data_IF_324784866350
#
_entry.id   IF_324784866350
#
_cell.length_a   1.000
_cell.length_b   1.000
_cell.length_c   1.000
_cell.angle_alpha   90.00
_cell.angle_beta   90.00
_cell.angle_gamma   90.00
#
_symmetry.space_group_name_H-M   'P 1'
#
loop_
_entity.id
_entity.type
_entity.pdbx_description
1 polymer ?
#
# COMPACT_ATOMS: atom_id res chain seq x y z
N UNK A 1 33.27 24.43 -2.19
CA UNK A 1 32.40 24.14 -1.19
C UNK A 1 33.44 23.12 -0.36
N UNK A 2 33.92 24.05 1.45
CA UNK A 2 34.15 23.09 2.01
C UNK A 2 34.05 21.82 2.91
N UNK A 3 34.54 20.94 3.26
CA UNK A 3 33.71 19.85 4.21
C UNK A 3 33.17 20.73 5.56
N UNK A 4 33.61 21.38 5.76
CA UNK A 4 32.90 22.48 6.82
C UNK A 4 31.16 22.97 6.63
N UNK A 5 31.65 23.04 5.61
CA UNK A 5 29.88 23.87 5.05
C UNK A 5 28.89 22.89 4.79
N UNK A 6 29.48 21.18 4.57
CA UNK A 6 28.28 20.18 4.48
C UNK A 6 27.89 19.88 5.88
N UNK A 7 29.05 19.90 7.01
CA UNK A 7 28.88 19.75 8.04
C UNK A 7 28.10 20.72 8.74
N UNK A 8 28.10 21.96 8.31
CA UNK A 8 27.00 23.19 9.03
C UNK A 8 25.45 22.75 8.51
N UNK A 9 25.36 22.22 7.28
CA UNK A 9 24.53 21.74 7.00
C UNK A 9 23.20 20.52 7.61
N UNK A 10 24.27 19.59 7.95
CA UNK A 10 24.05 18.33 8.57
C UNK A 10 23.19 18.82 9.97
N UNK A 11 23.97 19.22 10.63
CA UNK A 11 24.03 19.86 12.07
C UNK A 11 22.80 20.42 12.03
N UNK A 12 22.54 22.22 11.32
CA UNK A 12 21.28 22.44 10.87
C UNK A 12 19.86 21.59 11.01
N UNK A 13 19.95 20.50 10.55
CA UNK A 13 19.18 19.69 9.93
C UNK A 13 18.59 18.71 11.07
N UNK A 14 19.70 19.03 12.17
CA UNK A 14 19.19 18.10 13.77
C UNK A 14 18.77 18.70 14.70
N UNK A 15 17.84 17.71 15.26
CA UNK A 15 16.40 18.42 15.97
C UNK A 15 17.03 19.23 17.41
N UNK A 16 17.94 19.01 17.68
CA UNK A 16 18.68 19.72 18.67
C UNK A 16 19.04 21.47 18.53
N UNK A 17 19.29 21.58 17.17
CA UNK A 17 19.33 22.97 16.39
C UNK A 17 18.36 23.79 15.46
N UNK A 18 17.39 22.75 15.67
CA UNK A 18 15.82 23.62 15.40
C UNK A 18 15.36 23.11 14.01
N UNK A 19 16.38 22.20 13.52
CA UNK A 19 15.32 20.98 12.48
C UNK A 19 14.08 20.77 12.59
N UNK A 20 13.24 20.90 11.48
CA UNK A 20 12.13 19.89 11.55
C UNK A 20 12.19 18.70 11.43
N UNK A 21 11.49 17.90 11.61
CA UNK A 21 10.60 16.61 12.10
C UNK A 21 10.20 16.44 11.24
N UNK A 22 10.49 15.46 9.72
CA UNK A 22 10.17 14.92 8.84
C UNK A 22 9.36 13.76 8.96
N UNK A 23 9.64 13.26 9.79
CA UNK A 23 9.07 11.59 10.21
C UNK A 23 7.88 11.80 10.74
N UNK A 24 6.68 10.97 9.61
CA UNK A 24 5.81 10.35 10.12
C UNK A 24 5.52 9.72 10.91
N UNK A 25 4.90 9.50 12.54
CA UNK A 25 4.72 8.04 13.42
C UNK A 25 3.55 7.60 13.27
N UNK A 26 3.71 6.20 11.99
CA UNK A 26 2.57 5.95 11.78
C UNK A 26 1.58 5.59 12.63
N UNK A 27 1.88 4.51 13.50
CA UNK A 27 1.44 4.12 14.92
C UNK A 27 1.65 5.44 15.99
N UNK A 28 0.06 5.93 16.39
CA UNK A 28 0.33 7.04 17.44
C UNK A 28 0.88 6.76 18.61
N UNK A 29 2.17 6.40 18.64
CA UNK A 29 3.09 6.40 19.65
C UNK A 29 2.94 7.02 21.35
N UNK A 30 3.32 6.94 22.12
CA UNK A 30 3.09 8.07 23.56
C UNK A 30 4.44 8.92 23.03
N UNK A 31 4.87 9.23 22.24
CA UNK A 31 5.27 10.60 21.98
C UNK A 31 4.88 11.53 20.84
N UNK A 32 4.14 10.77 20.18
CA UNK A 32 2.59 11.75 19.44
C UNK A 32 1.86 12.91 20.25
N UNK A 33 2.04 12.54 21.46
CA UNK A 33 1.26 13.44 22.72
C UNK A 33 1.54 14.41 22.88
N UNK A 34 3.57 14.91 22.60
CA UNK A 34 3.86 16.43 23.14
C UNK A 34 4.24 17.57 21.80
N UNK A 35 3.67 17.96 21.24
CA UNK A 35 4.36 19.21 20.26
C UNK A 35 3.72 18.48 18.78
N UNK A 36 2.58 18.48 18.05
CA UNK A 36 2.39 19.16 16.91
C UNK A 36 1.22 19.65 17.01
N UNK A 37 1.16 21.22 16.83
CA UNK A 37 0.43 22.20 16.19
C UNK A 37 -0.02 22.09 14.87
N UNK A 38 0.64 21.09 14.13
CA UNK A 38 -0.27 21.03 13.01
C UNK A 38 -1.23 20.82 12.79
N UNK A 39 -2.20 20.61 11.73
CA UNK A 39 -4.14 20.30 12.03
C UNK A 39 -4.04 18.62 11.37
N UNK A 40 -2.97 18.02 12.28
CA UNK A 40 -3.48 16.67 11.96
C UNK A 40 -3.46 15.77 13.66
N UNK A 41 -3.61 16.47 14.37
CA UNK A 41 -4.00 16.04 15.94
C UNK A 41 -5.13 14.93 15.85
N UNK A 42 -4.54 13.44 14.46
CA UNK A 42 -5.58 12.61 14.47
C UNK A 42 -6.22 11.76 16.38
N UNK A 43 -7.15 12.17 17.04
CA UNK A 43 -7.50 11.22 18.25
C UNK A 43 -6.53 9.90 18.08
N UNK A 44 -6.48 9.01 19.31
CA UNK A 44 -5.60 7.68 19.53
C UNK A 44 -6.00 6.28 18.74
N UNK A 45 -6.55 6.47 18.03
CA UNK A 45 -6.93 5.05 17.72
C UNK A 45 -7.41 5.24 16.06
N UNK A 46 -7.28 6.39 15.33
CA UNK A 46 -7.62 7.11 13.90
C UNK A 46 -6.13 6.76 13.16
N UNK A 47 -6.16 5.56 12.44
CA UNK A 47 -5.01 5.55 11.07
C UNK A 47 -4.90 6.94 10.23
N UNK A 48 -3.62 7.30 10.62
CA UNK A 48 -3.17 8.38 9.69
C UNK A 48 -4.01 8.27 8.52
N UNK A 49 -5.12 9.27 7.64
CA UNK A 49 -5.41 9.60 6.22
C UNK A 49 -4.22 8.66 5.24
N UNK A 50 -4.38 8.03 4.10
CA UNK A 50 -3.54 7.41 3.58
C UNK A 50 -3.27 8.58 2.45
N UNK A 51 -1.80 9.00 2.24
CA UNK A 51 -1.69 9.88 1.22
C UNK A 51 -2.24 9.23 -0.06
N UNK A 52 -2.43 10.54 -1.27
CA UNK A 52 -3.17 9.95 -2.62
C UNK A 52 -2.78 9.09 -3.03
N UNK A 53 -1.36 9.33 -3.28
CA UNK A 53 0.05 8.50 -4.06
C UNK A 53 0.77 7.12 -3.56
N UNK A 54 -0.57 6.85 -1.81
CA UNK A 54 0.46 5.25 -1.32
C UNK A 54 0.03 4.40 -2.12
N UNK A 55 1.05 3.29 -2.62
CA UNK A 55 0.89 2.27 -3.09
C UNK A 55 0.89 1.49 -2.15
N UNK A 56 -0.03 1.01 -1.86
CA UNK A 56 -0.55 -0.13 -0.09
C UNK A 56 -0.31 -1.53 -1.23
N UNK A 57 -0.68 -2.15 -0.10
CA UNK A 57 -0.66 -4.12 -0.32
C UNK A 57 -1.61 -4.02 -0.79
N UNK A 58 -1.73 -5.27 -1.91
CA UNK A 58 -3.06 -5.75 -3.01
C UNK A 58 -4.01 -6.40 -2.18
N UNK A 59 -5.49 -6.10 -1.92
CA UNK A 59 -6.19 -7.12 -1.47
C UNK A 59 -7.16 -7.01 -2.62
N UNK A 60 -7.30 -8.57 -2.74
CA UNK A 60 -8.88 -9.01 -3.53
C UNK A 60 -9.83 -9.03 -2.70
N UNK A 61 -10.76 -8.08 -3.26
CA UNK A 61 -12.09 -7.59 -2.64
C UNK A 61 -13.28 -8.73 -3.05
N UNK A 62 -13.87 -8.16 -2.03
CA UNK A 62 -15.51 -9.24 -2.11
C UNK A 62 -16.72 -8.02 -2.20
N UNK A 63 -17.56 -8.71 -3.06
CA UNK A 63 -19.01 -7.91 -3.29
C UNK A 63 -19.19 -7.80 -1.58
N UNK A 64 -20.86 -7.16 -1.34
CA UNK A 64 -21.71 -7.42 -0.33
C UNK A 64 -22.19 -8.92 -0.02
N UNK A 65 -22.50 -9.28 -0.78
CA UNK A 65 -22.94 -10.64 -0.77
C UNK A 65 -21.67 -11.74 -0.19
N UNK A 66 -20.57 -11.30 -0.31
CA UNK A 66 -19.45 -12.43 -0.21
C UNK A 66 -18.72 -13.03 -1.32
N UNK A 67 -19.46 -12.92 -2.72
CA UNK A 67 -19.13 -13.31 -4.03
C UNK A 67 -17.05 -12.77 -3.92
N UNK A 68 -16.60 -13.41 -4.96
CA UNK A 68 -15.09 -12.67 -5.07
C UNK A 68 -15.40 -11.67 -6.70
N UNK A 69 -14.81 -10.51 -6.25
CA UNK A 69 -14.63 -9.74 -7.52
C UNK A 69 -13.56 -10.44 -8.50
N UNK A 70 -13.24 -10.84 -8.36
CA UNK A 70 -11.67 -11.79 -9.22
C UNK A 70 -12.13 -12.89 -9.90
N UNK A 71 -12.26 -12.57 -11.16
CA UNK A 71 -12.73 -13.76 -11.75
C UNK A 71 -12.16 -14.53 -12.90
N UNK A 72 -10.44 -14.22 -12.27
CA UNK A 72 -9.53 -15.10 -12.64
C UNK A 72 -9.00 -14.78 -14.42
N UNK A 73 -9.20 -13.97 -14.42
CA UNK A 73 -8.82 -12.86 -16.03
C UNK A 73 -7.11 -13.02 -16.46
N UNK A 74 -6.85 -13.09 -15.66
CA UNK A 74 -4.87 -13.07 -15.67
C UNK A 74 -4.58 -11.69 -16.59
N UNK A 75 -5.40 -10.85 -16.17
CA UNK A 75 -4.95 -9.45 -17.26
C UNK A 75 -3.34 -8.81 -16.12
N UNK A 76 -3.86 -9.08 -14.75
CA UNK A 76 -3.33 -8.52 -14.24
C UNK A 76 -1.59 -8.91 -14.19
N UNK A 77 -1.11 -10.05 -14.28
CA UNK A 77 -0.75 -10.88 -14.65
C UNK A 77 0.21 -10.69 -15.51
N UNK A 78 -0.75 -10.33 -16.95
CA UNK A 78 -0.21 -9.75 -18.26
C UNK A 78 0.36 -8.40 -18.68
N UNK A 79 0.32 -7.89 -17.62
CA UNK A 79 -0.01 -6.15 -17.48
C UNK A 79 1.31 -6.33 -16.61
N UNK A 80 2.02 -7.20 -15.70
CA UNK A 80 2.81 -6.97 -14.88
C UNK A 80 4.34 -6.56 -15.39
N UNK A 81 4.92 -5.59 -15.13
CA UNK A 81 6.17 -4.98 -15.56
C UNK A 81 7.77 -6.57 -14.71
N UNK A 82 6.98 -6.73 -13.94
CA UNK A 82 8.31 -7.47 -12.82
C UNK A 82 7.79 -9.02 -12.73
N UNK A 83 6.45 -8.74 -13.50
CA UNK A 83 6.00 -10.69 -13.62
C UNK A 83 6.32 -11.37 -12.66
N UNK A 84 5.21 -10.52 -11.59
CA UNK A 84 5.80 -11.29 -9.83
C UNK A 84 4.20 -11.77 -9.11
N UNK A 85 3.05 -11.37 -10.77
CA UNK A 85 1.75 -11.76 -10.17
C UNK A 85 1.56 -13.66 -11.01
N UNK A 86 0.83 -14.27 -10.54
CA UNK A 86 0.53 -15.87 -10.71
C UNK A 86 -0.89 -15.68 -10.24
N UNK A 87 -1.98 -16.26 -11.92
CA UNK A 87 -2.94 -15.87 -11.24
C UNK A 87 -3.44 -17.63 -12.39
N UNK A 88 -4.71 -18.38 -11.75
CA UNK A 88 -5.21 -19.20 -12.35
C UNK A 88 -6.74 -19.46 -12.02
N UNK A 89 -7.56 -18.96 -13.35
CA UNK A 89 -8.65 -18.94 -13.18
C UNK A 89 -9.47 -20.58 -13.52
N UNK A 90 -10.34 -20.86 -12.68
CA UNK A 90 -10.76 -22.34 -12.63
C UNK A 90 -12.51 -21.82 -13.08
N UNK A 91 -12.94 -22.63 -13.56
CA UNK A 91 -14.55 -22.54 -13.82
C UNK A 91 -15.39 -22.77 -12.81
N UNK A 92 -16.48 -21.68 -12.49
CA UNK A 92 -17.17 -21.01 -11.45
C UNK A 92 -18.42 -22.19 -10.89
N UNK A 93 -18.51 -23.34 -10.25
CA UNK A 93 -19.29 -24.19 -9.83
C UNK A 93 -20.62 -23.63 -10.03
N UNK A 94 -22.13 -24.02 -10.82
CA UNK A 94 -23.26 -23.89 -10.90
C UNK A 94 -23.89 -23.93 -9.68
N UNK A 95 -23.34 -25.03 -8.89
CA UNK A 95 -24.31 -25.37 -7.07
C UNK A 95 -23.74 -24.47 -6.35
N UNK A 96 -22.59 -23.46 -6.23
CA UNK A 96 -22.22 -22.83 -5.61
C UNK A 96 -21.41 -21.80 -5.92
N UNK A 97 -21.75 -20.56 -6.54
CA UNK A 97 -20.71 -19.73 -7.49
C UNK A 97 -20.26 -18.88 -6.64
N UNK A 98 -18.63 -19.01 -6.81
CA UNK A 98 -17.56 -18.16 -6.17
C UNK A 98 -17.52 -16.76 -6.50
N UNK A 99 -17.97 -16.48 -7.92
CA UNK A 99 -18.38 -15.60 -8.04
C UNK A 99 -19.00 -15.08 -8.96
N UNK A 100 -19.61 -13.93 -9.39
CA UNK A 100 -20.46 -13.67 -10.61
C UNK A 100 -20.14 -13.69 -12.04
N UNK A 101 -19.08 -14.17 -12.24
CA UNK A 101 -18.98 -14.43 -13.80
C UNK A 101 -18.58 -16.25 -13.64
N UNK A 102 -18.32 -17.01 -14.81
CA UNK A 102 -18.73 -17.92 -15.52
C UNK A 102 -17.27 -18.82 -14.41
N UNK A 103 -16.13 -18.01 -14.32
CA UNK A 103 -15.12 -18.12 -14.01
C UNK A 103 -14.45 -17.77 -12.74
N UNK A 104 -13.56 -17.73 -11.85
CA UNK A 104 -13.19 -17.52 -10.63
C UNK A 104 -11.80 -17.78 -10.51
N UNK A 105 -10.92 -16.49 -9.41
CA UNK A 105 -9.49 -16.70 -9.01
C UNK A 105 -8.86 -17.73 -8.73
N UNK A 106 -9.10 -19.53 -8.72
CA UNK A 106 -8.92 -20.64 -8.06
C UNK A 106 -6.92 -20.20 -7.27
N UNK A 107 -6.14 -19.93 -7.98
CA UNK A 107 -4.91 -18.98 -7.39
C UNK A 107 -4.97 -17.75 -7.83
N UNK A 108 -4.36 -16.92 -6.75
CA UNK A 108 -3.66 -15.86 -6.93
C UNK A 108 -2.93 -15.36 -5.73
N UNK A 109 -1.47 -15.43 -6.54
CA UNK A 109 -0.33 -14.79 -5.81
C UNK A 109 0.56 -13.88 -6.52
N UNK A 110 1.21 -12.97 -5.50
CA UNK A 110 1.53 -12.34 -5.69
C UNK A 110 3.13 -12.29 -4.92
N UNK A 111 4.59 -12.05 -5.71
CA UNK A 111 5.55 -12.62 -5.28
C UNK A 111 5.97 -11.32 -4.79
N UNK A 112 5.98 -10.90 -3.60
CA UNK A 112 6.29 -8.77 -2.74
C UNK A 112 7.73 -8.33 -3.02
N UNK A 113 8.56 -9.83 -3.38
CA UNK A 113 10.37 -9.71 -3.45
C UNK A 113 10.53 -9.21 -4.79
N UNK A 114 9.33 -9.37 -5.89
CA UNK A 114 9.99 -8.49 -7.10
C UNK A 114 9.07 -7.64 -7.42
N UNK A 115 8.11 -7.72 -6.43
CA UNK A 115 6.66 -6.81 -7.00
C UNK A 115 7.27 -4.80 -6.75
N UNK A 116 7.44 -4.35 -7.40
CA UNK A 116 7.76 -2.69 -7.52
C UNK A 116 6.71 -2.03 -7.37
N UNK A 117 5.25 -2.31 -6.59
CA UNK A 117 4.55 -1.67 -6.36
C UNK A 117 4.25 -0.36 -7.15
N UNK A 118 4.22 -0.57 -8.69
CA UNK A 118 3.28 0.41 -9.81
C UNK A 118 2.35 0.32 -10.03
N UNK A 119 1.14 -0.38 -9.46
CA UNK A 119 -0.12 -0.62 -9.53
C UNK A 119 -1.11 -0.11 -10.86
N UNK A 120 0.12 -0.88 -11.72
CA UNK A 120 -0.33 -1.52 -13.28
C UNK A 120 -1.32 -2.34 -13.18
N UNK A 121 -1.43 -3.79 -12.23
CA UNK A 121 -2.17 -4.49 -12.19
C UNK A 121 -3.66 -4.11 -11.49
N UNK A 122 -3.95 -2.89 -10.76
CA UNK A 122 -5.13 -2.45 -10.33
C UNK A 122 -5.88 -1.60 -11.58
N UNK A 123 -5.07 -1.64 -12.43
CA UNK A 123 -5.92 -0.91 -13.25
C UNK A 123 -6.21 -1.10 -14.45
N UNK A 124 -5.39 -2.49 -14.74
CA UNK A 124 -5.64 -3.64 -15.55
C UNK A 124 -7.03 -4.19 -15.34
#
# INVERSE_FOLDING_TARGET
>A
MGYLEGFGVTIRQHRLFGGKRVTTEYSGGRRAKKKHNDARDVEHDEKLPRPERLHGRHVLNRYEDGMEKCIGCELCAGVCPARCIYVRGADNPADDPVSPGERYGYIYEINYLRCIHCDLCVEA
#
